data_IF_635920773291
#
_entry.id   IF_635920773291
#
_cell.length_a   1.000
_cell.length_b   1.000
_cell.length_c   1.000
_cell.angle_alpha   90.00
_cell.angle_beta   90.00
_cell.angle_gamma   90.00
#
_symmetry.space_group_name_H-M   'P 1'
#
loop_
_entity.id
_entity.type
_entity.pdbx_description
1 polymer ?
#
# COMPACT_ATOMS: atom_id res chain seq x y z
N UNK A 1 -4.96 18.92 -0.22
CA UNK A 1 -4.04 19.65 -0.53
C UNK A 1 -4.27 20.08 -2.13
N UNK A 2 -4.45 18.40 -2.92
CA UNK A 2 -4.73 18.53 -4.27
C UNK A 2 -5.77 19.80 -4.75
N UNK A 3 -7.19 19.45 -3.94
CA UNK A 3 -8.39 20.62 -4.17
C UNK A 3 -8.27 21.89 -4.40
N UNK A 4 -7.30 22.02 -3.09
CA UNK A 4 -6.99 24.23 -3.33
C UNK A 4 -6.31 24.66 -4.07
N UNK A 5 -5.11 23.78 -4.90
CA UNK A 5 -3.98 23.85 -5.75
C UNK A 5 -4.33 24.06 -6.85
N UNK A 6 -4.87 22.38 -7.27
CA UNK A 6 -5.43 22.40 -8.49
C UNK A 6 -6.04 23.45 -9.37
N UNK A 7 -6.96 24.14 -8.50
CA UNK A 7 -8.00 24.75 -9.98
C UNK A 7 -7.14 26.36 -9.63
N UNK A 8 -6.14 26.69 -9.64
CA UNK A 8 -5.06 27.63 -9.66
C UNK A 8 -4.68 27.80 -10.91
N UNK A 9 -5.14 29.18 -11.44
CA UNK A 9 -5.15 29.86 -12.91
C UNK A 9 -3.47 29.99 -13.06
N UNK A 10 -2.64 30.40 -12.22
CA UNK A 10 -1.46 31.37 -12.71
C UNK A 10 -0.49 30.06 -13.56
N UNK A 11 0.35 30.64 -14.55
CA UNK A 11 1.36 29.95 -15.36
C UNK A 11 2.36 30.97 -15.76
N UNK A 12 3.29 30.71 -15.17
CA UNK A 12 4.56 31.98 -15.13
C UNK A 12 5.76 30.28 -16.09
N UNK A 13 6.13 31.79 -17.52
CA UNK A 13 6.94 30.51 -18.04
C UNK A 13 8.72 31.24 -17.29
N UNK A 14 9.22 30.03 -17.24
CA UNK A 14 10.55 30.00 -16.68
C UNK A 14 11.47 29.43 -17.75
N UNK A 15 12.40 30.94 -18.35
CA UNK A 15 13.26 30.64 -19.41
C UNK A 15 14.56 29.53 -19.19
N UNK A 16 14.59 29.35 -18.49
CA UNK A 16 16.24 28.53 -18.07
C UNK A 16 15.86 27.12 -18.05
N UNK A 17 14.17 26.92 -17.59
CA UNK A 17 14.03 25.55 -17.92
C UNK A 17 13.51 25.22 -19.26
N UNK A 18 12.91 25.90 -19.94
CA UNK A 18 12.13 25.88 -21.43
C UNK A 18 10.11 25.34 -20.74
N UNK A 19 9.52 25.77 -19.35
CA UNK A 19 8.97 24.92 -18.70
C UNK A 19 7.91 26.38 -18.72
N UNK A 20 6.79 26.22 -18.36
CA UNK A 20 5.18 26.68 -17.85
C UNK A 20 5.21 26.05 -16.00
N UNK A 21 5.41 27.01 -15.36
CA UNK A 21 5.30 27.16 -13.68
C UNK A 21 3.91 27.34 -13.36
N UNK A 22 2.56 25.77 -13.43
CA UNK A 22 2.01 26.05 -13.22
C UNK A 22 1.11 25.38 -11.91
N UNK A 23 0.22 25.24 -11.50
CA UNK A 23 -0.91 24.61 -10.41
C UNK A 23 -0.19 23.26 -10.00
N UNK A 24 -0.20 22.28 -11.35
CA UNK A 24 0.23 20.90 -10.75
C UNK A 24 1.78 21.20 -10.74
N UNK A 25 2.46 21.95 -10.97
CA UNK A 25 3.97 21.55 -10.46
C UNK A 25 4.16 21.74 -9.15
N UNK A 26 3.20 23.61 -8.71
CA UNK A 26 3.60 23.64 -7.52
C UNK A 26 2.99 22.64 -6.63
N UNK A 27 2.12 21.69 -6.84
CA UNK A 27 1.53 20.76 -5.89
C UNK A 27 2.55 19.51 -6.21
N UNK A 28 3.21 19.55 -6.74
CA UNK A 28 4.19 18.40 -6.98
C UNK A 28 5.39 18.76 -5.91
N UNK A 29 5.87 20.26 -6.03
CA UNK A 29 6.25 20.92 -4.63
C UNK A 29 5.84 21.21 -3.44
N UNK A 30 5.04 21.22 -3.10
CA UNK A 30 4.31 20.83 -2.09
C UNK A 30 4.21 19.56 -1.54
N UNK A 31 4.13 18.22 -2.25
CA UNK A 31 4.05 17.12 -1.86
C UNK A 31 5.58 16.95 -1.72
N UNK A 32 6.89 17.40 -2.67
CA UNK A 32 8.38 16.97 -1.83
C UNK A 32 8.33 17.85 -0.83
N UNK A 33 7.87 18.83 -0.37
CA UNK A 33 8.35 19.46 1.07
C UNK A 33 8.59 18.50 2.08
N UNK A 34 7.78 17.57 2.55
CA UNK A 34 7.88 16.56 3.64
C UNK A 34 8.90 15.59 3.53
N UNK A 35 9.39 15.05 2.34
CA UNK A 35 10.30 14.51 1.63
C UNK A 35 11.95 15.26 2.20
N UNK A 36 11.84 16.75 1.65
CA UNK A 36 13.02 17.31 1.98
C UNK A 36 13.12 17.59 3.35
N UNK A 37 11.99 17.93 4.14
CA UNK A 37 12.19 18.04 5.51
C UNK A 37 12.84 16.72 6.22
N UNK A 38 12.35 15.61 6.14
CA UNK A 38 12.78 14.12 6.43
C UNK A 38 14.08 13.82 6.17
N UNK A 39 14.73 14.43 4.98
CA UNK A 39 16.24 13.95 4.19
C UNK A 39 16.93 15.30 4.99
N UNK A 40 16.37 16.48 5.90
CA UNK A 40 16.66 17.38 6.17
C UNK A 40 16.82 16.34 8.12
N UNK A 41 16.03 16.13 8.47
CA UNK A 41 15.85 15.07 9.66
C UNK A 41 17.26 14.29 10.05
N UNK A 42 17.29 13.44 8.91
CA UNK A 42 18.34 12.17 8.63
C UNK A 42 19.55 12.71 8.90
N UNK A 43 20.02 14.19 8.45
CA UNK A 43 21.30 14.53 9.22
C UNK A 43 21.64 14.65 10.13
N UNK A 44 20.39 14.92 11.62
CA UNK A 44 20.43 14.85 12.79
C UNK A 44 20.20 13.48 13.29
N UNK A 45 19.80 12.58 12.97
CA UNK A 45 19.82 10.95 13.31
C UNK A 45 20.89 10.62 13.69
N UNK A 46 21.04 10.18 14.55
CA UNK A 46 22.14 8.72 14.73
C UNK A 46 21.83 7.62 13.73
N UNK A 47 22.50 6.97 13.86
CA UNK A 47 22.96 5.40 13.37
C UNK A 47 22.70 4.72 14.33
N UNK A 48 21.88 3.40 13.52
CA UNK A 48 21.48 2.25 14.91
C UNK A 48 22.59 1.60 14.97
N UNK A 49 22.42 1.79 16.36
CA UNK A 49 23.70 0.99 17.78
C UNK A 49 23.38 -0.64 16.41
N UNK A 50 22.23 -1.26 16.78
CA UNK A 50 22.58 -2.52 15.95
C UNK A 50 23.14 -3.00 14.61
N UNK A 51 23.19 -1.47 13.72
CA UNK A 51 23.91 -1.90 12.17
C UNK A 51 25.54 -1.60 12.90
N UNK A 52 25.90 -0.81 13.68
CA UNK A 52 26.92 0.06 14.42
C UNK A 52 27.91 -1.37 15.03
N UNK A 53 27.15 -2.41 15.89
CA UNK A 53 27.84 -3.30 16.29
C UNK A 53 28.07 -4.39 15.43
N UNK A 54 26.65 -4.53 14.47
CA UNK A 54 26.82 -6.12 13.09
C UNK A 54 28.45 -5.63 11.77
N UNK A 55 28.75 -4.36 11.95
CA UNK A 55 29.89 -3.74 11.38
C UNK A 55 31.21 -3.88 12.50
N UNK A 56 31.26 -4.55 12.93
CA UNK A 56 32.22 -4.56 14.26
C UNK A 56 32.64 -2.93 15.13
N UNK A 57 32.05 -1.98 14.93
CA UNK A 57 31.72 -0.29 15.56
C UNK A 57 31.22 -0.67 16.75
N UNK A 58 31.87 -1.56 17.77
CA UNK A 58 31.19 -1.30 19.23
C UNK A 58 31.05 -0.57 19.96
N UNK A 59 32.30 0.69 19.88
CA UNK A 59 32.38 1.59 20.66
C UNK A 59 31.62 2.68 20.46
N UNK A 60 30.96 2.93 19.22
CA UNK A 60 30.14 3.74 18.52
C UNK A 60 28.75 4.07 18.52
N UNK A 61 28.33 2.20 18.46
CA UNK A 61 27.36 1.58 19.27
C UNK A 61 26.80 2.03 20.33
N UNK A 62 27.71 2.18 21.57
CA UNK A 62 27.62 1.85 22.99
C UNK A 62 27.35 3.78 23.27
N UNK A 63 28.41 4.09 22.53
CA UNK A 63 28.51 5.98 22.28
C UNK A 63 26.59 6.73 22.08
N UNK A 64 26.33 6.05 20.78
CA UNK A 64 25.05 5.96 20.34
C UNK A 64 23.56 6.23 21.26
N UNK A 65 24.01 5.18 22.18
CA UNK A 65 23.39 4.41 23.54
C UNK A 65 23.43 5.57 24.78
N UNK A 66 24.43 5.52 24.87
CA UNK A 66 24.78 7.09 25.83
C UNK A 66 24.03 8.48 25.14
N UNK A 67 24.44 8.63 23.80
CA UNK A 67 23.87 9.83 23.57
C UNK A 67 21.72 9.62 23.93
N UNK A 68 21.34 8.51 23.11
CA UNK A 68 19.96 8.46 23.49
C UNK A 68 19.57 8.09 24.59
N UNK A 69 20.49 8.09 25.73
CA UNK A 69 20.08 7.73 27.31
C UNK A 69 20.06 9.09 27.91
N UNK A 70 20.87 10.13 27.35
CA UNK A 70 20.92 11.72 28.02
C UNK A 70 20.14 12.54 27.85
N UNK A 71 19.50 12.20 26.34
CA UNK A 71 18.28 12.64 25.15
C UNK A 71 17.22 12.28 26.09
N UNK A 72 17.03 10.79 26.66
CA UNK A 72 15.11 10.57 27.16
C UNK A 72 15.48 11.06 28.11
N UNK A 73 16.88 11.02 28.94
CA UNK A 73 16.52 10.74 30.76
C UNK A 73 17.27 12.37 31.15
N UNK A 74 17.73 12.85 30.57
CA UNK A 74 18.30 14.24 30.95
C UNK A 74 19.14 13.99 31.79
N UNK A 75 20.20 12.93 32.11
CA UNK A 75 21.12 12.21 33.22
C UNK A 75 22.10 12.34 32.39
N UNK A 76 23.59 12.26 33.54
CA UNK A 76 24.82 12.50 32.86
C UNK A 76 24.99 11.17 32.01
N UNK A 77 25.67 10.86 31.05
CA UNK A 77 26.19 9.68 30.28
C UNK A 77 27.02 9.09 31.09
N UNK A 78 27.67 9.97 32.12
CA UNK A 78 28.65 8.67 33.07
C UNK A 78 27.44 7.31 33.80
N UNK A 79 25.90 7.98 33.68
CA UNK A 79 25.59 7.61 34.55
C UNK A 79 24.54 6.42 33.61
N UNK A 80 25.32 5.76 32.67
CA UNK A 80 24.49 4.50 31.78
C UNK A 80 25.39 3.61 32.08
N UNK A 81 24.90 2.64 32.22
CA UNK A 81 25.77 1.46 32.81
C UNK A 81 25.83 0.16 31.64
N UNK A 82 25.17 0.10 30.54
CA UNK A 82 25.91 -0.83 29.99
C UNK A 82 27.00 -0.33 28.91
N UNK A 83 27.89 -1.85 29.01
CA UNK A 83 29.03 -1.72 28.90
C UNK A 83 29.56 -2.25 27.69
N UNK A 84 28.22 -3.37 26.63
CA UNK A 84 28.73 -4.20 25.65
C UNK A 84 27.51 -4.44 25.17
N UNK A 85 27.57 -4.72 23.70
CA UNK A 85 26.07 -5.22 23.01
C UNK A 85 26.44 -6.11 22.64
N UNK A 86 25.68 -7.33 22.72
CA UNK A 86 25.91 -8.89 21.86
C UNK A 86 24.98 -8.49 20.65
N UNK A 87 24.65 -9.48 19.39
CA UNK A 87 23.62 -9.84 18.63
C UNK A 87 23.21 -11.15 19.01
N UNK A 88 22.33 -11.39 18.53
CA UNK A 88 21.62 -12.69 19.20
C UNK A 88 22.10 -13.65 17.71
N UNK A 89 22.59 -14.64 18.07
CA UNK A 89 23.37 -15.49 16.94
C UNK A 89 22.66 -16.15 15.82
N UNK A 90 23.19 -15.68 14.54
CA UNK A 90 22.64 -16.14 13.81
C UNK A 90 22.39 -14.29 12.71
N UNK A 91 22.88 -13.36 13.45
CA UNK A 91 22.61 -11.86 12.77
C UNK A 91 24.34 -11.43 12.37
N UNK A 92 25.53 -12.17 12.80
CA UNK A 92 26.32 -12.25 12.11
C UNK A 92 26.37 -12.54 10.64
N UNK A 93 26.28 -11.91 9.48
CA UNK A 93 26.52 -11.82 8.31
C UNK A 93 27.63 -11.87 7.77
N UNK A 94 28.21 -13.23 7.93
CA UNK A 94 29.71 -13.41 7.10
C UNK A 94 29.99 -12.42 6.43
N UNK A 95 30.97 -11.71 6.49
CA UNK A 95 31.11 -10.71 5.17
C UNK A 95 30.93 -10.97 3.61
N UNK A 96 30.04 -11.28 3.05
CA UNK A 96 30.01 -11.81 2.12
C UNK A 96 30.74 -10.77 0.98
N UNK A 97 31.74 -10.89 0.31
CA UNK A 97 32.36 -10.28 -0.61
C UNK A 97 31.53 -9.36 -1.46
N UNK A 98 31.55 -7.86 -1.70
CA UNK A 98 30.56 -7.81 -2.67
C UNK A 98 28.80 -7.57 -2.25
N UNK A 99 28.05 -6.42 -3.10
CA UNK A 99 26.84 -6.01 -3.25
C UNK A 99 25.86 -7.56 -3.48
N UNK A 100 26.09 -8.42 -4.70
CA UNK A 100 25.68 -9.57 -5.03
C UNK A 100 25.44 -10.40 -3.65
N UNK A 101 26.62 -10.64 -3.41
CA UNK A 101 27.17 -11.34 -2.24
C UNK A 101 25.97 -11.24 -1.22
N UNK A 102 26.30 -9.98 -0.35
CA UNK A 102 25.17 -9.58 0.32
C UNK A 102 23.61 -9.52 0.15
N UNK A 103 22.96 -9.30 -1.33
CA UNK A 103 21.96 -9.64 -1.46
C UNK A 103 21.50 -11.07 -1.56
N UNK A 104 22.57 -12.03 -1.78
CA UNK A 104 22.07 -13.64 -2.18
C UNK A 104 22.17 -14.05 -0.63
N UNK A 105 23.11 -13.57 0.34
CA UNK A 105 23.06 -13.90 1.74
C UNK A 105 21.67 -13.85 2.40
N UNK A 106 21.25 -12.44 1.98
CA UNK A 106 19.69 -11.93 2.72
C UNK A 106 18.52 -12.82 1.98
N UNK A 107 18.35 -12.78 0.52
CA UNK A 107 16.83 -13.47 -0.04
C UNK A 107 17.46 -14.54 -0.30
N UNK A 108 18.34 -15.81 -0.11
CA UNK A 108 18.56 -17.33 -0.03
C UNK A 108 18.35 -17.95 0.83
N UNK A 109 17.87 -17.55 2.62
CA UNK A 109 17.13 -18.03 3.52
C UNK A 109 15.82 -17.82 3.50
N UNK A 110 15.28 -17.04 2.60
CA UNK A 110 14.06 -16.60 2.10
C UNK A 110 13.36 -18.14 1.29
N UNK A 111 14.29 -18.17 0.28
CA UNK A 111 13.89 -19.21 -0.83
C UNK A 111 14.10 -20.69 -0.56
N UNK A 112 15.12 -20.96 0.65
CA UNK A 112 14.83 -21.95 1.18
C UNK A 112 13.81 -22.25 2.24
N UNK A 113 13.66 -24.01 2.43
CA UNK A 113 12.47 -24.95 3.24
C UNK A 113 13.06 -24.15 4.72
N UNK A 114 12.39 -24.07 5.50
CA UNK A 114 10.84 -24.36 5.55
C UNK A 114 9.96 -22.99 5.39
N UNK A 115 10.87 -21.77 4.94
CA UNK A 115 10.07 -20.29 4.59
C UNK A 115 9.41 -19.97 3.56
N UNK A 116 10.13 -20.75 2.45
CA UNK A 116 9.67 -20.88 0.61
C UNK A 116 7.67 -20.84 0.51
N UNK A 117 7.48 -21.65 1.48
CA UNK A 117 5.86 -22.14 1.12
C UNK A 117 5.07 -20.38 1.64
N UNK A 118 5.61 -20.36 2.64
CA UNK A 118 5.10 -19.10 3.36
C UNK A 118 5.62 -17.77 2.33
N UNK A 119 6.65 -17.59 2.08
CA UNK A 119 7.18 -16.47 1.19
C UNK A 119 6.19 -16.31 -0.16
N UNK A 120 6.05 -17.90 -1.02
CA UNK A 120 5.42 -17.97 -2.14
C UNK A 120 4.08 -17.66 -2.09
N UNK A 121 3.52 -17.89 -0.70
CA UNK A 121 1.85 -17.76 -0.43
C UNK A 121 1.89 -16.41 -0.37
N UNK A 122 2.59 -15.53 0.73
CA UNK A 122 2.57 -14.21 1.15
C UNK A 122 2.80 -13.14 -0.28
N UNK A 123 3.70 -13.39 -1.09
CA UNK A 123 3.95 -12.83 -2.56
C UNK A 123 3.00 -12.79 -3.54
N UNK A 124 2.14 -14.02 -3.78
CA UNK A 124 0.95 -13.96 -4.57
C UNK A 124 -0.26 -13.34 -3.69
N UNK A 125 -0.32 -13.78 -2.31
CA UNK A 125 -1.50 -12.39 -1.80
C UNK A 125 -1.47 -11.07 -2.03
N UNK A 126 -0.14 -10.66 -2.36
CA UNK A 126 0.16 -9.16 -1.98
C UNK A 126 0.00 -8.84 -3.84
N UNK A 127 0.62 -9.90 -4.63
CA UNK A 127 0.06 -9.87 -6.04
C UNK A 127 -1.07 -9.57 -6.42
N UNK A 128 -2.04 -10.07 -5.81
CA UNK A 128 -3.46 -10.32 -6.12
C UNK A 128 -3.81 -8.77 -5.41
N UNK A 129 -3.65 -8.50 -4.03
CA UNK A 129 -3.99 -7.26 -3.72
C UNK A 129 -3.65 -6.07 -4.14
N UNK A 130 -2.38 -6.03 -4.75
CA UNK A 130 -1.80 -4.72 -5.61
C UNK A 130 -2.33 -4.88 -7.04
N UNK A 131 -2.45 -5.71 -7.76
CA UNK A 131 -3.01 -5.60 -9.18
C UNK A 131 -4.40 -5.31 -9.25
N UNK A 132 -5.29 -5.64 -7.62
CA UNK A 132 -6.44 -5.42 -7.97
C UNK A 132 -6.83 -3.84 -7.39
N UNK A 133 -6.45 -3.71 -6.20
CA UNK A 133 -6.75 -2.41 -5.77
C UNK A 133 -5.74 -1.15 -6.05
N UNK A 134 -4.68 -1.29 -6.36
CA UNK A 134 -4.06 0.06 -6.68
C UNK A 134 -4.51 0.49 -7.80
N UNK A 135 -4.92 -0.14 -8.78
CA UNK A 135 -5.48 0.06 -10.70
C UNK A 135 -6.56 0.70 -10.09
N UNK A 136 -7.59 0.43 -9.12
CA UNK A 136 -9.19 1.17 -8.96
C UNK A 136 -8.40 2.54 -8.36
N UNK A 137 -7.58 2.54 -7.53
CA UNK A 137 -7.54 3.62 -6.12
C UNK A 137 -6.68 4.66 -7.46
N UNK A 138 -5.74 4.29 -8.73
CA UNK A 138 -5.03 5.25 -9.57
C UNK A 138 -6.19 5.37 -10.43
N UNK A 139 -7.68 5.05 -10.88
CA UNK A 139 -8.47 5.56 -11.85
C UNK A 139 -9.92 5.85 -11.15
N UNK A 140 -9.70 6.15 -9.85
CA UNK A 140 -11.08 6.56 -9.16
C UNK A 140 -11.65 7.36 -9.60
N UNK A 141 -10.53 8.66 -9.60
CA UNK A 141 -11.25 9.99 -9.86
C UNK A 141 -12.00 10.08 -11.55
N UNK A 142 -11.56 9.16 -12.58
CA UNK A 142 -11.83 9.07 -13.82
C UNK A 142 -13.09 8.24 -13.65
N UNK A 143 -13.17 7.24 -13.06
CA UNK A 143 -14.35 6.78 -12.63
C UNK A 143 -15.56 7.33 -11.94
N UNK A 144 -15.42 7.99 -11.30
CA UNK A 144 -15.94 9.44 -9.96
C UNK A 144 -16.70 10.13 -11.13
N UNK A 145 -15.61 11.03 -11.69
CA UNK A 145 -16.01 11.67 -12.61
C UNK A 145 -17.41 11.02 -14.03
N UNK A 146 -17.14 10.21 -14.24
CA UNK A 146 -17.93 9.34 -15.40
C UNK A 146 -19.22 9.13 -14.67
N UNK A 147 -19.25 8.59 -13.37
CA UNK A 147 -20.71 8.98 -12.42
C UNK A 147 -20.96 9.99 -12.02
N UNK A 148 -20.77 11.24 -12.33
CA UNK A 148 -21.21 12.18 -11.65
C UNK A 148 -21.64 13.19 -12.90
N UNK A 149 -21.54 12.61 -13.89
CA UNK A 149 -21.54 13.61 -15.18
C UNK A 149 -22.86 12.98 -15.33
N UNK A 150 -22.83 11.46 -14.92
CA UNK A 150 -24.10 10.72 -15.88
C UNK A 150 -25.48 11.17 -14.31
N UNK A 151 -24.85 11.30 -13.42
CA UNK A 151 -26.20 11.85 -12.43
C UNK A 151 -26.54 13.16 -12.61
N UNK A 152 -25.32 14.07 -12.42
CA UNK A 152 -25.62 15.37 -13.02
C UNK A 152 -26.89 15.38 -14.11
N UNK A 153 -26.65 14.35 -15.26
CA UNK A 153 -27.47 14.91 -16.46
C UNK A 153 -28.56 14.27 -16.22
N UNK A 154 -28.77 13.38 -15.26
CA UNK A 154 -30.22 13.16 -14.85
C UNK A 154 -30.94 11.32 -14.99
N UNK A 155 -29.45 11.06 -15.83
CA UNK A 155 -29.12 9.75 -16.00
C UNK A 155 -29.17 8.60 -15.18
N UNK A 156 -30.26 8.59 -14.01
CA UNK A 156 -30.46 7.57 -12.85
C UNK A 156 -30.25 6.10 -13.02
N UNK A 157 -30.79 5.57 -14.37
CA UNK A 157 -30.82 4.12 -14.17
C UNK A 157 -29.69 3.40 -15.51
N UNK A 158 -28.73 3.72 -14.95
CA UNK A 158 -27.78 2.80 -16.14
C UNK A 158 -26.50 2.27 -15.20
N UNK A 159 -25.80 1.39 -15.78
CA UNK A 159 -25.16 0.19 -14.81
C UNK A 159 -23.66 1.23 -14.90
N UNK A 160 -22.66 0.79 -14.07
CA UNK A 160 -21.18 1.27 -13.92
C UNK A 160 -20.66 1.62 -14.85
N UNK A 161 -20.72 1.09 -16.17
CA UNK A 161 -19.99 0.51 -17.24
C UNK A 161 -21.31 1.75 -18.40
N UNK A 162 -21.93 1.44 -18.37
CA UNK A 162 -22.64 2.67 -19.37
C UNK A 162 -22.45 3.98 -18.97
N UNK A 163 -22.70 4.22 -17.61
CA UNK A 163 -21.85 5.66 -17.26
C UNK A 163 -20.64 5.98 -17.58
N UNK A 164 -19.62 4.75 -17.77
CA UNK A 164 -18.33 5.17 -18.28
C UNK A 164 -17.76 5.72 -19.73
N UNK A 165 -18.77 4.84 -20.44
CA UNK A 165 -18.97 4.74 -21.65
C UNK A 165 -20.04 6.00 -22.37
N UNK A 166 -20.78 6.36 -21.44
CA UNK A 166 -21.63 7.63 -21.87
C UNK A 166 -20.71 8.88 -21.52
N UNK A 167 -19.76 8.86 -20.57
CA UNK A 167 -19.10 10.12 -20.12
C UNK A 167 -17.82 10.22 -21.05
N UNK A 168 -17.24 9.12 -21.72
CA UNK A 168 -16.11 8.99 -23.01
C UNK A 168 -16.83 9.99 -24.06
N UNK A 169 -18.02 9.45 -23.96
CA UNK A 169 -18.79 9.56 -25.70
C UNK A 169 -19.16 11.17 -25.42
N UNK A 170 -19.36 12.31 -24.50
CA UNK A 170 -20.04 13.08 -23.78
C UNK A 170 -18.79 14.44 -24.62
N UNK A 171 -17.08 13.44 -23.75
CA UNK A 171 -16.03 14.09 -23.81
C UNK A 171 -15.74 14.52 -24.91
N UNK A 172 -15.63 13.62 -26.02
CA UNK A 172 -15.38 13.89 -27.64
C UNK A 172 -16.10 14.68 -28.44
N UNK A 173 -17.10 15.62 -27.95
CA UNK A 173 -18.15 16.56 -28.84
C UNK A 173 -17.74 18.11 -27.81
N UNK A 174 -17.60 18.01 -26.64
CA UNK A 174 -16.75 19.30 -26.31
C UNK A 174 -15.43 19.76 -25.62
N UNK A 175 -14.95 20.22 -26.72
CA UNK A 175 -13.85 20.93 -26.83
C UNK A 175 -13.45 21.80 -26.96
N UNK A 176 -14.10 22.85 -26.00
CA UNK A 176 -13.70 24.61 -25.89
C UNK A 176 -13.56 25.00 -24.39
N UNK A 177 -12.25 24.56 -24.54
CA UNK A 177 -11.98 25.42 -23.62
C UNK A 177 -11.38 25.20 -21.81
N UNK A 178 -12.04 23.70 -21.33
CA UNK A 178 -11.54 23.32 -20.04
C UNK A 178 -11.42 21.80 -19.62
N UNK A 179 -10.21 21.76 -19.65
CA UNK A 179 -9.45 20.47 -19.44
C UNK A 179 -9.48 20.25 -17.43
N UNK A 180 -10.24 20.87 -17.02
CA UNK A 180 -10.82 20.69 -15.40
C UNK A 180 -11.48 19.53 -15.37
N UNK A 181 -11.08 18.65 -14.28
CA UNK A 181 -11.67 17.65 -13.60
C UNK A 181 -12.98 17.91 -12.74
N UNK A 182 -14.63 18.17 -12.77
CA UNK A 182 -15.30 18.57 -12.18
C UNK A 182 -14.92 17.89 -10.44
N UNK A 183 -14.97 19.80 -9.99
CA UNK A 183 -14.85 19.93 -8.42
C UNK A 183 -15.97 19.12 -7.81
N UNK A 184 -16.77 18.64 -8.07
CA UNK A 184 -17.58 17.92 -7.56
C UNK A 184 -16.88 16.57 -7.07
N UNK A 185 -16.87 15.98 -7.98
CA UNK A 185 -16.37 14.65 -8.89
C UNK A 185 -14.77 14.43 -7.53
N UNK A 186 -14.00 15.67 -7.35
CA UNK A 186 -12.82 15.39 -6.83
C UNK A 186 -13.66 15.43 -5.02
N UNK A 187 -14.14 16.81 -5.08
CA UNK A 187 -14.88 16.28 -3.70
C UNK A 187 -16.03 15.14 -3.11
N UNK A 188 -15.74 14.70 -4.42
CA UNK A 188 -16.66 13.02 -3.90
C UNK A 188 -14.94 12.05 -3.66
N UNK A 189 -14.23 11.76 -4.23
CA UNK A 189 -13.65 10.97 -4.28
C UNK A 189 -12.76 11.02 -2.87
N UNK A 190 -12.59 12.96 -2.50
CA UNK A 190 -12.24 12.76 -1.03
C UNK A 190 -13.24 11.78 0.34
N UNK A 191 -14.28 12.63 -0.11
CA UNK A 191 -15.46 11.80 1.06
C UNK A 191 -15.56 10.26 0.66
N UNK A 192 -15.43 9.48 -0.66
CA UNK A 192 -14.90 8.00 -0.56
C UNK A 192 -13.28 7.65 0.42
N UNK A 193 -12.47 8.33 0.34
CA UNK A 193 -11.90 8.44 0.76
C UNK A 193 -11.53 8.18 2.34
N UNK A 194 -12.32 9.50 2.48
CA UNK A 194 -12.46 9.70 4.31
C UNK A 194 -13.40 8.58 4.84
N UNK A 195 -14.22 7.93 4.07
CA UNK A 195 -15.09 6.86 4.93
C UNK A 195 -14.88 5.43 4.85
N UNK A 196 -13.30 4.71 3.77
CA UNK A 196 -12.72 4.16 3.69
C UNK A 196 -11.58 4.69 4.97
N UNK A 197 -11.32 5.33 5.19
CA UNK A 197 -10.53 5.67 6.35
C UNK A 197 -10.65 5.27 7.07
N UNK A 198 -12.59 5.78 7.89
CA UNK A 198 -13.43 5.55 9.22
C UNK A 198 -13.36 4.15 9.28
N UNK A 199 -13.50 3.32 8.06
CA UNK A 199 -13.77 1.73 8.02
C UNK A 199 -12.59 1.03 8.36
N UNK A 200 -11.61 1.60 8.08
CA UNK A 200 -10.48 0.92 8.55
C UNK A 200 -10.47 1.11 9.88
N UNK A 201 -10.33 1.70 10.28
CA UNK A 201 -10.54 2.32 11.88
C UNK A 201 -11.63 1.06 12.31
N UNK A 202 -12.41 1.22 12.07
CA UNK A 202 -13.47 0.00 12.66
C UNK A 202 -13.05 -1.10 12.56
N UNK A 203 -12.66 -1.70 11.56
CA UNK A 203 -11.61 -3.07 11.09
C UNK A 203 -10.67 -3.24 12.01
N UNK A 204 -9.68 -2.47 12.35
CA UNK A 204 -8.57 -2.53 13.12
C UNK A 204 -8.97 -2.99 14.30
N UNK A 205 -9.95 -1.87 15.35
CA UNK A 205 -10.83 -2.70 16.15
C UNK A 205 -11.49 -3.84 16.51
N UNK A 206 -12.20 -4.65 15.57
CA UNK A 206 -12.47 -6.12 15.59
C UNK A 206 -11.43 -7.00 15.08
N UNK A 207 -10.57 -6.52 14.49
CA UNK A 207 -9.14 -7.55 14.67
C UNK A 207 -8.84 -8.51 15.65
N UNK A 208 -9.15 -8.19 16.69
CA UNK A 208 -8.97 -8.38 17.85
C UNK A 208 -10.65 -10.14 18.55
N UNK A 209 -10.83 -9.90 17.76
CA UNK A 209 -12.41 -10.44 18.25
C UNK A 209 -12.67 -11.33 17.32
N UNK A 210 -12.10 -11.25 15.88
CA UNK A 210 -12.56 -12.28 14.68
C UNK A 210 -11.27 -13.12 14.25
N UNK A 211 -10.12 -12.36 14.17
CA UNK A 211 -8.70 -12.80 14.17
C UNK A 211 -8.73 -12.33 12.88
N UNK A 212 -6.88 -12.16 12.20
CA UNK A 212 -6.84 -11.44 11.10
C UNK A 212 -7.15 -12.42 10.04
N UNK A 213 -7.10 -13.76 9.89
CA UNK A 213 -6.99 -14.94 8.80
C UNK A 213 -8.47 -14.87 8.30
N UNK A 214 -9.43 -14.87 9.09
CA UNK A 214 -11.44 -14.77 8.85
C UNK A 214 -11.15 -13.68 8.24
N UNK A 215 -11.25 -12.32 8.86
CA UNK A 215 -11.16 -10.65 8.89
C UNK A 215 -10.87 -10.57 6.88
N UNK A 216 -9.29 -11.36 6.87
CA UNK A 216 -8.57 -11.22 5.52
C UNK A 216 -9.85 -11.51 4.19
N UNK A 217 -9.74 -13.07 4.88
CA UNK A 217 -10.50 -13.69 4.01
C UNK A 217 -12.39 -13.34 3.45
N UNK A 218 -12.43 -12.90 4.39
CA UNK A 218 -14.16 -12.05 4.53
C UNK A 218 -13.91 -10.84 3.71
N UNK A 219 -13.30 -10.08 3.94
CA UNK A 219 -13.19 -9.07 3.02
C UNK A 219 -12.72 -8.87 1.36
N UNK A 220 -11.90 -10.03 1.40
CA UNK A 220 -11.61 -10.15 0.08
C UNK A 220 -12.45 -10.61 -0.71
N UNK A 221 -12.94 -11.77 -0.18
CA UNK A 221 -14.46 -12.31 -0.79
C UNK A 221 -15.41 -11.56 -0.96
N UNK A 222 -15.78 -11.01 0.29
CA UNK A 222 -16.85 -10.00 0.09
C UNK A 222 -16.54 -8.56 -1.00
N UNK A 223 -15.27 -8.54 -1.33
CA UNK A 223 -14.94 -7.28 -2.14
C UNK A 223 -15.08 -7.52 -3.44
N UNK A 224 -14.26 -8.76 -3.87
CA UNK A 224 -14.72 -9.65 -5.30
C UNK A 224 -15.92 -9.77 -5.86
N UNK A 225 -16.48 -10.57 -4.45
CA UNK A 225 -18.26 -10.63 -4.97
C UNK A 225 -18.92 -9.45 -5.61
N UNK A 226 -18.63 -8.45 -4.63
CA UNK A 226 -19.41 -7.08 -4.98
C UNK A 226 -18.84 -6.57 -6.31
N UNK A 227 -17.79 -6.69 -7.01
CA UNK A 227 -17.07 -6.37 -8.17
C UNK A 227 -17.42 -7.27 -8.95
N UNK A 228 -18.21 -8.48 -9.06
CA UNK A 228 -18.47 -9.32 -9.89
C UNK A 228 -20.08 -9.06 -10.36
N UNK A 229 -20.61 -8.27 -9.12
CA UNK A 229 -21.87 -8.15 -9.24
C UNK A 229 -22.30 -6.61 -9.39
N UNK A 230 -21.68 -6.01 -9.75
CA UNK A 230 -21.64 -4.36 -9.93
C UNK A 230 -22.18 -4.06 -11.31
N UNK A 231 -21.95 -4.67 -12.60
CA UNK A 231 -22.59 -4.70 -13.63
C UNK A 231 -24.18 -5.60 -13.66
N UNK A 232 -24.48 -6.08 -12.60
CA UNK A 232 -26.21 -6.11 -12.49
C UNK A 232 -26.84 -5.22 -12.82
N UNK A 233 -26.38 -4.29 -11.19
CA UNK A 233 -27.10 -3.47 -10.77
C UNK A 233 -27.31 -1.89 -11.83
N UNK A 234 -28.59 -1.76 -12.51
CA UNK A 234 -29.38 -0.71 -13.49
C UNK A 234 -29.52 0.47 -12.05
N UNK A 235 -29.09 0.27 -10.68
CA UNK A 235 -29.02 1.18 -10.15
C UNK A 235 -27.95 2.09 -9.69
N UNK A 236 -27.89 3.56 -10.23
CA UNK A 236 -26.67 4.40 -9.70
C UNK A 236 -26.58 4.28 -8.11
N UNK A 237 -27.12 3.89 -7.07
CA UNK A 237 -27.07 4.35 -5.80
C UNK A 237 -26.20 2.84 -5.57
N UNK A 238 -27.13 1.63 -6.35
CA UNK A 238 -26.56 -0.10 -5.74
C UNK A 238 -25.02 0.00 -6.23
N UNK A 239 -25.12 0.37 -7.55
CA UNK A 239 -23.81 0.49 -8.50
C UNK A 239 -22.54 1.20 -7.15
N UNK A 240 -23.10 2.09 -6.77
CA UNK A 240 -21.72 2.72 -5.85
C UNK A 240 -21.30 2.00 -4.50
N UNK A 241 -22.61 1.54 -4.07
CA UNK A 241 -22.37 0.28 -2.99
C UNK A 241 -21.39 -0.04 -2.86
N UNK A 242 -22.09 -0.96 -4.40
CA UNK A 242 -21.13 -2.50 -4.29
C UNK A 242 -19.11 -1.59 -4.93
N UNK A 243 -19.10 -0.67 -5.42
CA UNK A 243 -18.33 -0.11 -5.68
C UNK A 243 -17.18 0.33 -4.21
N UNK A 244 -17.95 0.74 -3.74
CA UNK A 244 -16.93 1.14 -2.24
C UNK A 244 -16.98 -0.09 -1.71
N UNK A 245 -17.66 -1.17 -1.50
CA UNK A 245 -17.10 -2.43 -0.88
C UNK A 245 -16.42 -2.76 -1.72
N UNK A 246 -16.00 -2.86 -2.83
CA UNK A 246 -15.00 -3.22 -3.53
C UNK A 246 -13.39 -2.92 -3.31
N UNK A 247 -13.75 -1.78 -3.00
CA UNK A 247 -12.57 -0.97 -2.44
C UNK A 247 -11.94 -0.84 -1.26
N UNK A 248 -12.61 -1.60 -0.32
CA UNK A 248 -12.68 -1.70 0.87
C UNK A 248 -11.97 -2.98 1.17
N UNK A 249 -11.25 -4.09 -0.25
CA UNK A 249 -10.19 -4.50 0.00
C UNK A 249 -8.70 -3.99 -0.07
N UNK A 250 -8.73 -2.81 0.21
CA UNK A 250 -7.67 -1.64 0.41
C UNK A 250 -7.24 -1.93 1.72
N UNK A 251 -8.10 -2.86 2.62
CA UNK A 251 -7.62 -3.15 4.29
C UNK A 251 -7.22 -3.95 4.46
N UNK A 252 -7.06 -5.19 3.26
CA UNK A 252 -6.43 -6.54 3.28
C UNK A 252 -5.25 -6.28 3.51
N UNK A 253 -4.39 -5.19 2.43
CA UNK A 253 -3.09 -4.70 2.76
C UNK A 253 -2.47 -4.53 3.74
N UNK A 254 -3.30 -4.05 4.84
CA UNK A 254 -2.38 -3.97 6.25
C UNK A 254 -2.40 -4.83 6.91
N UNK A 255 -3.74 -6.32 6.76
CA UNK A 255 -3.43 -7.39 7.25
C UNK A 255 -2.34 -8.18 6.67
N UNK A 256 -2.20 -8.50 5.25
CA UNK A 256 -0.95 -8.97 5.14
C UNK A 256 -0.12 -8.41 5.09
N UNK A 257 1.05 -7.26 5.73
CA UNK A 257 1.90 -6.52 5.92
C UNK A 257 1.74 -7.26 7.44
N UNK A 258 0.70 -7.11 8.35
CA UNK A 258 0.61 -8.17 9.17
C UNK A 258 1.41 -9.59 9.54
N UNK A 259 0.89 -10.11 8.62
CA UNK A 259 1.10 -11.71 8.49
C UNK A 259 2.71 -11.81 8.28
N UNK A 260 2.90 -11.03 7.30
CA UNK A 260 4.68 -11.14 6.73
C UNK A 260 5.58 -10.94 8.53
N UNK A 261 5.18 -9.91 8.85
CA UNK A 261 6.16 -9.71 10.42
C UNK A 261 5.88 -10.52 11.04
N UNK A 262 5.05 -11.49 11.28
CA UNK A 262 3.94 -12.71 12.07
C UNK A 262 5.10 -13.91 11.78
N UNK A 263 4.81 -14.04 10.67
CA UNK A 263 5.37 -15.41 9.75
C UNK A 263 6.93 -15.29 9.66
N UNK A 264 7.55 -14.33 9.25
CA UNK A 264 8.96 -14.68 9.08
C UNK A 264 9.76 -14.25 10.59
N UNK A 265 10.54 -14.96 10.70
CA UNK A 265 11.77 -14.90 11.97
C UNK A 265 12.31 -13.12 11.85
N UNK A 266 13.00 -12.76 13.08
CA UNK A 266 13.26 -11.89 13.61
C UNK A 266 14.68 -11.16 12.28
N UNK A 267 15.64 -12.26 12.17
CA UNK A 267 16.76 -11.59 10.87
C UNK A 267 16.42 -11.92 9.60
N UNK A 268 15.05 -12.39 9.29
CA UNK A 268 15.02 -12.43 7.66
C UNK A 268 13.87 -10.99 7.39
N UNK A 269 13.01 -10.86 8.64
CA UNK A 269 11.40 -10.32 8.55
C UNK A 269 11.68 -9.00 7.73
N UNK A 270 12.81 -8.26 8.19
CA UNK A 270 13.05 -7.06 7.41
C UNK A 270 12.88 -7.09 5.92
N UNK A 271 13.76 -7.92 5.70
CA UNK A 271 13.88 -8.03 4.11
C UNK A 271 12.74 -8.97 3.09
N UNK A 272 12.11 -9.53 3.93
CA UNK A 272 10.99 -10.43 3.33
C UNK A 272 9.92 -9.64 3.35
N UNK A 273 9.41 -9.00 4.62
CA UNK A 273 8.21 -7.59 3.98
C UNK A 273 8.31 -6.62 2.45
N UNK A 274 10.01 -6.37 2.85
CA UNK A 274 10.65 -5.16 1.66
C UNK A 274 10.29 -6.19 0.34
N UNK A 275 10.94 -7.58 0.08
CA UNK A 275 10.62 -8.53 -1.19
C UNK A 275 8.95 -8.44 -1.49
N UNK A 276 8.51 -8.82 -0.59
CA UNK A 276 6.89 -9.33 -0.61
C UNK A 276 6.11 -7.96 -1.12
N UNK A 277 6.27 -7.12 -0.51
CA UNK A 277 6.05 -5.88 -0.85
C UNK A 277 6.47 -4.94 -2.09
N UNK A 278 7.49 -5.46 -2.74
CA UNK A 278 8.20 -4.94 -3.51
C UNK A 278 7.49 -5.50 -5.57
N UNK A 279 7.55 -6.86 -5.20
CA UNK A 279 6.69 -8.08 -6.10
C UNK A 279 5.24 -7.48 -5.83
N UNK A 280 4.03 -7.10 -4.97
CA UNK A 280 3.25 -6.47 -5.15
C UNK A 280 3.24 -5.34 -5.63
N UNK A 281 4.22 -4.34 -5.25
CA UNK A 281 4.20 -2.84 -6.26
C UNK A 281 4.44 -3.24 -7.66
N UNK A 282 5.15 -3.73 -8.06
CA UNK A 282 5.49 -4.21 -9.39
C UNK A 282 4.04 -4.88 -10.24
N UNK A 283 3.15 -5.71 -9.52
CA UNK A 283 2.56 -6.14 -10.39
C UNK A 283 1.13 -4.78 -10.61
N UNK A 284 1.69 -3.88 -9.28
CA UNK A 284 0.21 -2.55 -9.52
C UNK A 284 0.57 -1.82 -10.80
N UNK A 285 1.61 -1.76 -11.42
CA UNK A 285 1.94 -1.09 -12.52
C UNK A 285 1.43 -1.90 -13.88
N UNK A 286 1.03 -3.18 -13.90
CA UNK A 286 0.89 -4.07 -14.30
C UNK A 286 -0.76 -3.96 -14.41
N UNK A 287 -1.47 -4.22 -13.74
CA UNK A 287 -3.06 -3.77 -13.09
C UNK A 287 -3.34 -2.64 -13.73
N UNK A 288 -2.51 -1.23 -13.27
CA UNK A 288 -3.02 0.23 -13.87
C UNK A 288 -3.62 -0.08 -14.97
N UNK A 289 -2.48 -0.09 -16.17
CA UNK A 289 -2.58 -0.28 -17.37
C UNK A 289 -3.67 -1.29 -17.97
N UNK A 290 -3.46 -2.57 -17.54
CA UNK A 290 -4.72 -3.44 -17.88
C UNK A 290 -6.40 -2.90 -17.51
N UNK A 291 -6.08 -2.28 -16.44
CA UNK A 291 -7.75 -1.66 -16.12
C UNK A 291 -8.03 -1.10 -16.88
N UNK A 292 -6.71 0.12 -17.34
CA UNK A 292 -7.15 1.52 -18.12
C UNK A 292 -7.46 0.69 -19.58
N UNK A 293 -6.90 -0.06 -20.04
CA UNK A 293 -7.37 -1.02 -21.72
C UNK A 293 -8.35 -1.66 -21.24
N UNK A 294 -9.10 -2.25 -20.67
CA UNK A 294 -10.27 -2.85 -20.43
C UNK A 294 -11.48 -1.92 -19.86
N UNK A 295 -11.22 -0.82 -18.77
CA UNK A 295 -12.14 0.31 -18.88
C UNK A 295 -12.74 0.92 -20.30
N UNK A 296 -11.36 0.94 -21.27
CA UNK A 296 -12.34 1.64 -22.46
C UNK A 296 -12.62 0.49 -23.32
N UNK A 297 -12.02 -0.80 -23.44
CA UNK A 297 -12.53 -1.15 -24.83
C UNK A 297 -13.75 -2.65 -24.09
N UNK A 298 -13.67 -2.76 -23.11
CA UNK A 298 -14.83 -3.85 -22.67
C UNK A 298 -14.66 -3.51 -21.01
N UNK A 299 -15.61 -2.39 -19.94
CA UNK A 299 -15.38 -2.33 -19.17
C UNK A 299 -16.27 -3.51 -18.06
N UNK A 300 -17.48 -4.36 -18.85
CA UNK A 300 -17.60 -5.60 -17.99
C UNK A 300 -16.40 -6.15 -17.79
N UNK A 301 -16.01 -7.01 -18.82
CA UNK A 301 -14.38 -7.24 -17.86
C UNK A 301 -13.62 -6.63 -17.09
N UNK A 302 -13.42 -5.48 -17.08
CA UNK A 302 -12.43 -5.22 -16.01
C UNK A 302 -13.22 -5.36 -14.58
N UNK A 303 -14.46 -5.27 -14.47
CA UNK A 303 -14.94 -5.78 -13.34
C UNK A 303 -14.88 -7.12 -12.74
N UNK A 304 -14.88 -7.86 -13.75
CA UNK A 304 -15.49 -9.40 -13.66
C UNK A 304 -13.58 -10.55 -13.49
N UNK A 305 -13.13 -9.71 -14.50
CA UNK A 305 -11.47 -9.90 -14.48
C UNK A 305 -11.06 -9.86 -12.98
N UNK A 306 -11.02 -8.47 -12.37
CA UNK A 306 -10.41 -7.48 -11.09
C UNK A 306 -10.90 -8.30 -10.00
N UNK A 307 -12.72 -8.68 -10.08
CA UNK A 307 -13.54 -8.97 -9.07
C UNK A 307 -13.25 -10.60 -8.99
N UNK A 308 -12.78 -11.53 -9.85
CA UNK A 308 -12.56 -13.22 -9.86
C UNK A 308 -11.48 -12.83 -9.29
N UNK A 309 -10.52 -11.92 -9.73
CA UNK A 309 -9.07 -12.25 -8.88
C UNK A 309 -8.89 -11.50 -7.50
N UNK A 310 -9.83 -10.96 -7.19
CA UNK A 310 -9.98 -10.50 -5.91
C UNK A 310 -10.32 -11.93 -4.87
N UNK A 311 -11.54 -12.23 -5.71
CA UNK A 311 -12.67 -13.16 -4.78
C UNK A 311 -11.56 -14.37 -4.42
N UNK A 312 -10.75 -14.78 -5.46
CA UNK A 312 -10.05 -15.71 -5.27
C UNK A 312 -8.34 -16.00 -4.81
N UNK A 313 -8.44 -14.39 -4.55
CA UNK A 313 -7.47 -13.85 -3.60
C UNK A 313 -7.51 -14.56 -1.64
N UNK A 314 -9.05 -14.28 -1.71
CA UNK A 314 -10.05 -14.48 -0.48
C UNK A 314 -9.80 -16.14 -0.10
N UNK A 315 -9.83 -16.87 -1.31
CA UNK A 315 -9.94 -18.19 -0.95
C UNK A 315 -8.42 -18.96 -1.03
N UNK A 316 -7.76 -18.46 -1.70
CA UNK A 316 -6.18 -18.61 -1.67
C UNK A 316 -5.53 -18.30 0.12
N UNK A 317 -6.14 -16.71 0.44
CA UNK A 317 -6.14 -16.83 1.69
C UNK A 317 -6.52 -17.47 2.85
N UNK A 318 -7.26 -18.98 2.65
CA UNK A 318 -7.64 -20.04 4.08
C UNK A 318 -6.17 -20.56 4.10
N UNK A 319 -4.95 -20.58 2.98
CA UNK A 319 -4.06 -21.10 3.02
C UNK A 319 -2.97 -20.26 3.62
N UNK A 320 -3.44 -19.30 4.54
CA UNK A 320 -3.05 -18.73 5.63
C UNK A 320 -2.59 -19.12 7.10
N UNK A 321 -1.16 -19.31 7.82
CA UNK A 321 -1.54 -19.67 9.06
C UNK A 321 -2.37 -19.09 10.21
N UNK A 322 -3.07 -20.19 10.63
CA UNK A 322 -4.05 -19.55 11.96
C UNK A 322 -2.70 -18.62 12.93
N UNK A 323 -3.56 -17.77 14.09
CA UNK A 323 -2.37 -16.64 14.85
C UNK A 323 -2.40 -18.30 16.09
N UNK A 324 -2.73 -19.27 16.21
CA UNK A 324 -2.47 -20.41 17.05
C UNK A 324 -1.62 -21.35 16.11
N UNK A 325 -1.09 -21.22 15.06
CA UNK A 325 -0.26 -21.91 14.50
C UNK A 325 1.22 -20.97 14.17
N UNK A 326 1.08 -19.61 14.13
CA UNK A 326 2.10 -18.68 14.16
C UNK A 326 2.33 -18.77 15.28
N UNK A 327 1.75 -18.58 16.62
CA UNK A 327 2.66 -19.09 18.15
C UNK A 327 3.38 -20.10 18.07
N UNK A 328 2.52 -21.66 17.84
CA UNK A 328 3.39 -22.85 17.81
C UNK A 328 4.86 -22.99 17.01
N UNK A 329 4.51 -22.24 16.02
CA UNK A 329 5.99 -22.17 14.72
C UNK A 329 7.26 -21.30 15.72
N UNK A 330 6.43 -20.14 16.32
CA UNK A 330 7.78 -18.98 17.04
C UNK A 330 8.31 -19.98 17.97
N UNK A 331 7.52 -20.88 18.73
CA UNK A 331 7.96 -21.97 20.26
C UNK A 331 8.78 -22.66 19.46
N UNK A 332 8.78 -23.10 18.12
CA UNK A 332 9.49 -23.77 18.26
C UNK A 332 10.91 -23.92 17.29
N UNK A 333 11.23 -22.31 16.97
CA UNK A 333 11.86 -21.50 16.35
C UNK A 333 12.61 -20.91 17.44
N UNK A 334 12.77 -20.75 18.97
CA UNK A 334 13.07 -20.20 19.93
C UNK A 334 12.80 -21.38 20.71
N UNK A 335 13.55 -22.51 21.31
CA UNK A 335 13.12 -23.59 22.41
C UNK A 335 13.86 -22.42 23.58
N UNK A 336 13.39 -22.47 24.87
CA UNK A 336 13.37 -21.76 25.75
C UNK A 336 14.91 -23.00 26.50
N UNK A 337 15.66 -22.39 26.91
CA UNK A 337 16.58 -23.38 27.34
C UNK A 337 16.26 -23.83 28.70
#
# INVERSE_FOLDING_TARGET
IAIPVLPLTFSFYIPVLDIYFNSWRLLNLIFAVPCALSGIGCYFANESPKYLVSVGREEDALEVLKRMYVINTGKSADTYTVSALELEEGQVSSFTKGFWGSVAAQTIPMVKPPLLKNTLLLSFLFVISYITMNAFFVWLPFIVNAFMTSVVAGERHLTICEMIRLSANTTSVQETGDCSMNSQAMTLVFGIVMVLGVCNIFTSAIINCIGRKTLFVCMQVIAGVAALVINFSPFWVLSAILFMVFLSAVFTFGLLSSFCVDVFPTYVRAMAVCLTLMVGRGSAVVGINVLKKLLDTDCEAAFYIFGAVAAGGGLVGLLLPSDAKIKEQKKALNPSP
#
